data_IF_705701631557
#
_entry.id   IF_705701631557
#
_cell.length_a   1.000
_cell.length_b   1.000
_cell.length_c   1.000
_cell.angle_alpha   90.00
_cell.angle_beta   90.00
_cell.angle_gamma   90.00
#
_symmetry.space_group_name_H-M   'P 1'
#
loop_
_entity.id
_entity.type
_entity.pdbx_description
1 polymer ?
#
# COMPACT_ATOMS: atom_id res chain seq x y z
N UNK A 1 21.90 7.26 -6.92
CA UNK A 1 21.15 6.11 -6.41
C UNK A 1 19.27 6.69 -6.40
N UNK A 2 18.32 6.12 -6.89
CA UNK A 2 17.01 7.00 -6.55
C UNK A 2 16.62 5.42 -5.99
N UNK A 3 15.64 5.63 -5.59
CA UNK A 3 14.42 4.91 -5.16
C UNK A 3 13.24 5.69 -5.50
N UNK A 4 12.26 4.40 -5.94
CA UNK A 4 11.29 5.12 -6.74
C UNK A 4 10.70 3.97 -6.42
N UNK A 5 9.05 4.64 -5.98
CA UNK A 5 8.03 3.52 -5.40
C UNK A 5 7.16 3.44 -6.92
N UNK A 6 6.19 2.67 -6.97
CA UNK A 6 5.00 2.42 -8.57
C UNK A 6 3.99 1.73 -7.51
N UNK A 7 3.03 2.43 -7.95
CA UNK A 7 1.95 1.74 -6.65
C UNK A 7 0.70 1.94 -8.36
N UNK A 8 0.14 0.77 -8.39
CA UNK A 8 -1.38 0.04 -9.65
C UNK A 8 -2.47 0.74 -8.91
N UNK A 9 -3.77 0.66 -9.78
CA UNK A 9 -4.75 0.75 -9.19
C UNK A 9 -4.79 -0.80 -8.15
N UNK A 10 -6.04 -0.07 -7.14
CA UNK A 10 -6.55 -1.55 -6.41
C UNK A 10 -6.72 -2.98 -7.07
N UNK A 11 -6.72 -4.03 -6.75
CA UNK A 11 -7.06 -5.16 -7.27
C UNK A 11 -6.30 -5.40 -8.76
N UNK A 12 -5.08 -4.76 -9.00
CA UNK A 12 -4.67 -4.92 -10.27
C UNK A 12 -3.79 -6.59 -9.93
N UNK A 13 -3.46 -7.24 -10.80
CA UNK A 13 -2.85 -8.43 -11.09
C UNK A 13 -1.38 -8.34 -10.94
N UNK A 14 -0.73 -9.33 -10.27
CA UNK A 14 1.11 -9.56 -10.44
C UNK A 14 1.30 -9.49 -11.86
N UNK A 15 0.78 -9.80 -12.69
CA UNK A 15 0.83 -9.99 -13.88
C UNK A 15 1.03 -8.92 -14.65
N UNK A 16 0.03 -7.94 -14.59
CA UNK A 16 -0.01 -6.69 -14.69
C UNK A 16 1.00 -5.56 -13.94
N UNK A 17 1.12 -5.79 -12.45
CA UNK A 17 2.26 -5.38 -11.79
C UNK A 17 3.96 -5.29 -12.93
N UNK A 18 3.74 -6.42 -12.90
CA UNK A 18 5.52 -7.21 -13.85
C UNK A 18 5.35 -6.13 -14.63
N UNK A 19 3.94 -6.38 -15.59
CA UNK A 19 3.95 -6.13 -16.89
C UNK A 19 4.68 -4.33 -16.52
N UNK A 20 3.91 -3.14 -16.40
CA UNK A 20 3.73 -2.19 -16.41
C UNK A 20 5.43 -1.70 -15.76
N UNK A 21 6.04 -2.62 -14.76
CA UNK A 21 7.28 -2.71 -14.14
C UNK A 21 8.22 -2.80 -15.04
N UNK A 22 8.48 -3.39 -15.97
CA UNK A 22 9.10 -3.77 -17.07
C UNK A 22 9.23 -2.36 -18.33
N UNK A 23 7.79 -2.06 -18.48
CA UNK A 23 7.93 -1.01 -19.22
C UNK A 23 8.28 0.13 -18.66
N UNK A 24 8.15 0.52 -17.40
CA UNK A 24 8.54 1.56 -17.23
C UNK A 24 10.50 1.50 -17.01
N UNK A 25 11.21 0.36 -16.55
CA UNK A 25 12.49 0.20 -16.54
C UNK A 25 12.88 -0.02 -17.70
N UNK A 26 12.32 -0.41 -18.71
CA UNK A 26 12.92 -0.30 -20.27
C UNK A 26 12.90 0.64 -20.30
N UNK A 27 11.91 1.83 -20.20
CA UNK A 27 11.76 3.10 -20.85
C UNK A 27 12.48 4.23 -20.03
N UNK A 28 13.03 4.47 -18.67
CA UNK A 28 14.00 4.43 -18.10
C UNK A 28 15.85 4.42 -18.81
N UNK A 29 15.82 3.04 -18.57
CA UNK A 29 17.44 2.62 -19.32
C UNK A 29 17.51 3.30 -20.79
N UNK A 30 16.39 3.54 -21.50
CA UNK A 30 16.71 3.81 -23.12
C UNK A 30 16.39 5.25 -22.89
N UNK A 31 15.72 6.21 -21.75
CA UNK A 31 16.27 7.82 -22.10
C UNK A 31 16.85 8.24 -21.06
N UNK A 32 17.84 7.37 -20.24
CA UNK A 32 18.30 7.77 -19.10
C UNK A 32 20.32 6.95 -19.31
N UNK A 33 20.95 7.12 -20.17
CA UNK A 33 22.05 6.31 -20.36
C UNK A 33 22.55 6.41 -18.95
N UNK A 34 22.87 7.13 -18.01
CA UNK A 34 23.67 7.27 -16.59
C UNK A 34 22.56 6.39 -15.57
N UNK A 35 21.77 5.69 -16.16
CA UNK A 35 21.75 4.21 -15.74
C UNK A 35 21.92 3.33 -16.14
N UNK A 36 22.96 2.74 -14.53
CA UNK A 36 23.24 0.71 -14.72
C UNK A 36 22.46 0.12 -14.68
N UNK A 37 21.14 -0.46 -13.60
CA UNK A 37 20.95 -0.97 -13.01
C UNK A 37 19.27 -0.36 -12.63
N UNK A 38 18.45 -0.80 -12.79
CA UNK A 38 17.02 -0.96 -12.82
C UNK A 38 16.34 -2.30 -11.86
N UNK A 39 15.88 -2.39 -10.04
CA UNK A 39 15.22 -3.30 -9.94
C UNK A 39 14.18 -3.23 -9.23
N UNK A 40 12.94 -3.74 -9.42
CA UNK A 40 12.02 -3.71 -8.85
C UNK A 40 11.80 -5.04 -8.19
N UNK A 41 11.08 -4.73 -6.23
CA UNK A 41 10.60 -5.55 -5.91
C UNK A 41 9.12 -5.50 -5.81
N UNK A 42 8.31 -6.55 -6.15
CA UNK A 42 6.70 -6.12 -6.24
C UNK A 42 6.26 -7.22 -5.49
N UNK A 43 4.83 -6.95 -4.47
CA UNK A 43 4.66 -7.40 -3.22
C UNK A 43 5.45 -7.91 -2.44
N UNK A 44 5.08 -8.88 -1.40
CA UNK A 44 5.62 -9.13 -0.61
C UNK A 44 6.30 -10.88 -0.69
N UNK A 45 7.42 -10.51 0.27
CA UNK A 45 8.01 -12.28 0.16
C UNK A 45 6.86 -13.18 1.07
N UNK A 46 7.28 -14.24 0.73
CA UNK A 46 6.74 -15.39 1.79
C UNK A 46 6.93 -15.28 3.08
N UNK A 47 8.04 -14.88 3.92
CA UNK A 47 8.67 -14.45 5.11
C UNK A 47 8.55 -13.17 4.90
N UNK A 48 7.45 -11.54 5.23
CA UNK A 48 7.39 -10.73 4.99
C UNK A 48 8.13 -9.69 5.76
N UNK A 49 9.24 -9.03 5.32
CA UNK A 49 9.53 -8.25 6.25
C UNK A 49 9.06 -7.03 6.15
N UNK A 50 8.72 -6.62 4.93
CA UNK A 50 7.76 -5.29 4.99
C UNK A 50 6.54 -5.85 3.97
N UNK A 51 5.33 -6.06 4.53
CA UNK A 51 3.91 -5.87 3.84
C UNK A 51 3.74 -4.96 3.05
N UNK A 52 4.01 -5.42 1.79
CA UNK A 52 3.55 -4.61 0.13
C UNK A 52 2.61 -5.69 -0.67
N UNK A 53 1.37 -4.78 -0.94
CA UNK A 53 0.45 -5.24 -1.43
C UNK A 53 1.12 -5.62 -3.16
N UNK A 54 0.71 -6.50 -4.06
CA UNK A 54 0.83 -6.84 -5.30
C UNK A 54 1.20 -5.70 -6.23
N UNK A 55 -0.06 -4.80 -6.39
CA UNK A 55 0.04 -3.24 -6.73
C UNK A 55 1.31 -2.37 -6.62
N UNK A 56 2.07 -2.78 -5.44
CA UNK A 56 3.17 -1.63 -5.21
C UNK A 56 4.63 -2.30 -5.56
N UNK A 57 5.12 -1.43 -5.88
CA UNK A 57 6.79 -1.88 -5.93
C UNK A 57 7.58 -1.15 -5.52
N UNK A 58 8.84 -1.54 -4.96
CA UNK A 58 9.83 -0.71 -4.53
C UNK A 58 10.81 -0.91 -5.82
N UNK A 59 11.15 0.62 -6.51
CA UNK A 59 12.46 0.26 -7.65
C UNK A 59 13.21 1.04 -7.24
N UNK A 60 15.04 0.58 -6.88
CA UNK A 60 15.82 0.89 -6.98
C UNK A 60 16.84 1.01 -8.28
N UNK A 61 17.00 2.37 -8.68
CA UNK A 61 17.82 3.27 -9.76
C UNK A 61 19.14 3.27 -9.79
N UNK A 62 19.91 2.20 -9.92
CA UNK A 62 21.08 2.38 -9.37
C UNK A 62 22.13 3.28 -11.14
N UNK A 63 22.68 4.58 -10.65
CA UNK A 63 23.05 5.39 -11.32
C UNK A 63 24.75 5.20 -11.38
N UNK A 64 25.11 5.51 -12.58
CA UNK A 64 26.73 5.38 -12.84
C UNK A 64 27.19 7.39 -11.42
N UNK A 65 28.54 7.26 -11.30
CA UNK A 65 29.31 8.21 -10.77
C UNK A 65 28.19 9.50 -11.37
N UNK A 66 28.45 10.89 -10.80
CA UNK A 66 27.81 11.86 -10.62
C UNK A 66 28.39 12.47 -12.03
N UNK A 67 29.78 12.28 -11.84
CA UNK A 67 30.93 12.68 -12.94
C UNK A 67 30.59 12.40 -14.53
N UNK A 68 29.78 11.40 -14.62
CA UNK A 68 29.03 11.03 -15.80
C UNK A 68 27.90 11.23 -16.67
N UNK A 69 27.35 11.90 -15.43
CA UNK A 69 25.70 12.38 -16.08
C UNK A 69 25.79 13.32 -16.84
N UNK A 70 25.15 12.77 -17.72
CA UNK A 70 24.86 14.15 -19.17
C UNK A 70 23.46 14.60 -19.38
N UNK A 71 22.38 13.73 -18.58
CA UNK A 71 20.95 13.94 -19.09
C UNK A 71 20.53 14.97 -17.84
N UNK A 72 21.67 15.12 -16.85
CA UNK A 72 20.91 16.57 -15.54
C UNK A 72 22.23 16.74 -15.02
N UNK A 73 22.42 17.82 -14.60
CA UNK A 73 22.92 19.05 -13.60
C UNK A 73 23.00 18.57 -12.10
N UNK A 74 22.04 17.94 -12.04
CA UNK A 74 21.43 17.68 -10.74
C UNK A 74 20.50 16.71 -10.51
N UNK A 75 20.51 16.00 -9.30
CA UNK A 75 19.37 14.98 -8.85
C UNK A 75 18.13 15.18 -9.22
N UNK A 76 17.66 16.45 -8.50
CA UNK A 76 16.15 17.27 -8.16
C UNK A 76 15.91 16.85 -10.16
N UNK A 77 16.82 17.63 -10.55
CA UNK A 77 16.82 17.76 -12.81
C UNK A 77 16.19 16.50 -12.87
N UNK A 78 16.95 15.23 -12.45
CA UNK A 78 17.32 13.89 -12.97
C UNK A 78 16.07 13.46 -12.86
N UNK A 79 15.40 14.12 -11.10
CA UNK A 79 13.93 13.53 -10.61
C UNK A 79 12.77 14.11 -11.59
N UNK A 80 13.01 14.75 -11.92
CA UNK A 80 11.99 15.52 -13.12
C UNK A 80 12.16 14.86 -14.23
N UNK A 81 13.04 15.25 -15.00
CA UNK A 81 13.31 14.21 -16.63
C UNK A 81 12.61 12.48 -16.10
N UNK A 82 13.32 11.99 -15.33
CA UNK A 82 12.14 11.08 -15.27
C UNK A 82 11.07 10.80 -14.71
N UNK A 83 10.60 11.71 -14.00
CA UNK A 83 9.54 11.73 -13.86
C UNK A 83 8.16 11.86 -15.40
N UNK A 84 8.72 12.72 -16.04
CA UNK A 84 7.75 13.57 -16.80
C UNK A 84 8.19 12.49 -18.56
N UNK A 85 9.35 11.43 -18.17
CA UNK A 85 9.93 10.22 -19.37
C UNK A 85 9.22 9.34 -18.78
N UNK A 86 8.27 8.87 -17.84
CA UNK A 86 6.98 7.28 -17.22
C UNK A 86 5.91 8.55 -17.26
N UNK A 87 5.45 9.50 -17.68
CA UNK A 87 4.30 9.96 -18.18
C UNK A 87 3.80 9.15 -19.00
N UNK A 88 4.18 8.59 -20.22
CA UNK A 88 4.30 7.48 -21.23
C UNK A 88 3.68 6.04 -20.41
N UNK A 89 4.36 5.73 -19.56
CA UNK A 89 3.67 4.57 -19.13
C UNK A 89 2.57 4.63 -18.35
N UNK A 90 1.22 4.04 -18.44
CA UNK A 90 0.09 4.50 -18.04
C UNK A 90 0.07 3.07 -17.34
N UNK A 91 -1.09 3.65 -15.80
CA UNK A 91 -1.99 2.89 -15.06
C UNK A 91 -1.10 2.39 -14.04
N UNK A 92 0.57 3.35 -13.80
CA UNK A 92 1.09 3.47 -12.10
C UNK A 92 1.14 4.71 -11.74
N UNK A 93 0.84 4.92 -10.86
CA UNK A 93 1.83 6.42 -10.14
C UNK A 93 3.51 5.89 -9.63
N UNK A 94 3.89 6.91 -10.08
CA UNK A 94 5.75 6.77 -9.78
C UNK A 94 5.80 8.21 -8.80
N UNK A 95 6.69 7.66 -7.62
CA UNK A 95 7.16 8.19 -6.40
C UNK A 95 8.48 8.47 -6.63
N UNK A 96 9.04 9.53 -6.56
CA UNK A 96 11.02 9.28 -6.06
C UNK A 96 11.44 9.70 -4.86
N UNK A 97 11.80 8.83 -4.34
CA UNK A 97 12.77 9.13 -3.14
C UNK A 97 14.40 9.22 -3.23
N UNK A 98 14.98 9.22 -2.20
CA UNK A 98 16.43 8.42 -1.75
C UNK A 98 16.77 7.64 -1.11
N UNK A 99 17.07 6.17 -2.00
CA UNK A 99 16.96 5.19 -0.93
C UNK A 99 17.44 5.00 0.93
N UNK A 100 18.02 5.72 1.47
CA UNK A 100 18.50 5.94 2.98
C UNK A 100 17.13 6.82 3.10
N UNK A 101 16.71 7.81 2.61
CA UNK A 101 15.43 8.50 3.29
C UNK A 101 14.25 8.21 3.21
N UNK A 102 13.68 6.97 2.08
CA UNK A 102 12.57 6.23 2.15
C UNK A 102 12.82 5.85 3.63
N UNK A 103 13.72 4.70 3.91
CA UNK A 103 14.07 3.76 4.54
C UNK A 103 14.31 4.41 5.68
N UNK A 104 14.72 5.25 6.28
CA UNK A 104 14.40 6.17 7.21
C UNK A 104 13.39 6.66 7.82
N UNK A 105 12.84 7.40 7.21
CA UNK A 105 11.00 7.70 6.65
C UNK A 105 10.29 6.70 7.39
N UNK A 106 10.58 5.81 6.93
CA UNK A 106 9.63 4.08 6.77
C UNK A 106 9.69 4.17 8.78
N UNK A 107 10.79 3.25 8.58
CA UNK A 107 11.54 3.04 10.20
C UNK A 107 10.81 4.43 11.23
N UNK A 108 11.21 5.38 10.81
CA UNK A 108 11.22 6.15 12.27
C UNK A 108 9.68 6.55 12.00
N UNK A 109 9.04 6.71 11.37
CA UNK A 109 7.63 7.64 10.88
C UNK A 109 6.24 6.75 10.87
N UNK A 110 6.95 5.52 10.16
CA UNK A 110 5.85 4.82 9.46
C UNK A 110 4.98 5.21 8.19
N UNK A 111 5.89 6.27 7.57
CA UNK A 111 5.16 6.71 6.51
C UNK A 111 6.49 7.13 5.70
N UNK A 112 6.69 6.75 4.24
CA UNK A 112 7.42 6.97 3.31
C UNK A 112 7.32 8.39 2.63
N UNK A 113 6.56 9.36 3.32
CA UNK A 113 6.52 11.03 2.50
C UNK A 113 7.37 11.74 4.26
N UNK A 114 7.66 13.40 4.00
CA UNK A 114 8.09 13.92 4.81
C UNK A 114 6.44 14.01 5.81
N UNK A 115 5.93 14.93 5.64
CA UNK A 115 4.45 14.71 6.41
C UNK A 115 3.56 13.39 6.44
N UNK A 116 3.58 13.05 7.34
CA UNK A 116 2.18 11.53 7.47
C UNK A 116 0.90 12.11 8.23
N UNK A 117 0.06 12.68 7.34
CA UNK A 117 -1.31 13.43 8.11
C UNK A 117 -2.03 11.72 8.46
N UNK A 118 -2.09 11.36 9.65
CA UNK A 118 -2.62 9.92 9.80
C UNK A 118 -4.37 10.50 10.33
N UNK A 119 -5.12 9.79 9.71
CA UNK A 119 -6.51 9.89 9.90
C UNK A 119 -6.92 8.47 11.06
N UNK A 120 -7.22 8.64 12.21
CA UNK A 120 -8.14 7.71 12.52
C UNK A 120 -9.34 7.41 13.09
N UNK A 121 -10.03 5.93 12.70
CA UNK A 121 -11.45 5.61 13.13
C UNK A 121 -11.95 4.56 13.49
N UNK A 122 -12.84 4.46 13.12
CA UNK A 122 -13.28 2.62 13.30
C UNK A 122 -13.63 2.42 11.95
N UNK A 123 -14.74 2.87 10.63
CA UNK A 123 -15.34 2.32 9.73
C UNK A 123 -14.27 3.16 8.73
N UNK A 124 -13.68 1.69 7.85
CA UNK A 124 -12.31 1.96 6.74
C UNK A 124 -12.99 2.59 5.53
N UNK A 125 -14.14 2.61 5.39
CA UNK A 125 -15.20 2.87 3.83
C UNK A 125 -14.89 4.66 4.53
N UNK A 126 -15.55 4.96 5.49
CA UNK A 126 -15.54 6.34 5.97
C UNK A 126 -14.54 6.94 6.13
N UNK A 127 -13.30 6.45 6.78
CA UNK A 127 -11.69 6.69 6.85
C UNK A 127 -11.36 6.83 5.27
N UNK A 128 -11.60 5.98 4.69
CA UNK A 128 -10.88 6.38 3.28
C UNK A 128 -11.52 6.79 2.24
N UNK A 129 -12.95 7.03 2.71
CA UNK A 129 -13.85 8.58 1.76
C UNK A 129 -13.07 9.79 2.18
N UNK A 130 -13.32 9.88 3.46
CA UNK A 130 -12.35 11.00 4.73
C UNK A 130 -10.84 11.36 3.95
N UNK A 131 -9.81 10.63 3.74
CA UNK A 131 -8.91 10.86 3.59
C UNK A 131 -8.91 11.14 2.39
N UNK A 132 -9.82 10.80 1.32
CA UNK A 132 -9.58 10.69 -0.24
C UNK A 132 -10.19 12.96 -0.16
N UNK A 133 -11.05 12.51 0.29
CA UNK A 133 -11.58 14.61 0.49
C UNK A 133 -10.62 15.39 1.29
N UNK A 134 -9.77 14.88 1.93
CA UNK A 134 -8.67 15.48 2.66
C UNK A 134 -7.60 16.10 2.01
N UNK A 135 -7.05 14.70 0.87
CA UNK A 135 -6.36 14.80 -0.04
C UNK A 135 -6.37 15.92 -1.08
N UNK A 136 -7.32 16.28 -1.05
CA UNK A 136 -8.08 17.40 -1.76
C UNK A 136 -7.85 18.70 -2.00
N UNK A 137 -7.99 19.01 -0.57
CA UNK A 137 -7.58 20.39 0.27
C UNK A 137 -6.10 20.45 0.79
N UNK A 138 -5.29 18.86 1.18
CA UNK A 138 -4.12 19.26 0.90
C UNK A 138 -3.10 19.51 0.14
N UNK A 139 -3.63 18.99 -1.42
CA UNK A 139 -2.95 19.11 -2.73
C UNK A 139 -3.41 20.98 -3.11
N UNK A 140 -3.92 22.07 -2.44
CA UNK A 140 -4.25 23.14 -2.88
C UNK A 140 -3.07 23.90 -1.57
N UNK A 141 -2.71 23.27 -0.83
CA UNK A 141 -1.21 24.33 0.22
C UNK A 141 -0.42 24.75 -0.44
N UNK A 142 0.17 25.43 -0.43
CA UNK A 142 1.40 26.10 -0.87
C UNK A 142 2.66 25.49 -0.22
N UNK A 143 3.42 24.70 -1.03
CA UNK A 143 4.40 23.97 -0.85
C UNK A 143 4.19 22.52 -1.24
N UNK A 144 3.14 21.62 -0.35
CA UNK A 144 2.72 20.69 -0.45
C UNK A 144 2.85 20.02 -1.49
N UNK A 145 3.43 18.72 -2.05
CA UNK A 145 3.72 17.81 -3.41
C UNK A 145 3.40 16.39 -3.19
N UNK A 146 3.17 15.79 -4.20
CA UNK A 146 3.10 14.55 -4.11
C UNK A 146 1.96 13.93 -3.01
N UNK A 147 1.20 14.34 -3.21
CA UNK A 147 0.04 13.94 -1.97
C UNK A 147 -0.60 13.07 -2.54
N UNK A 148 -0.46 11.45 -1.31
CA UNK A 148 -0.97 10.51 -1.81
C UNK A 148 -1.67 9.91 -0.58
N UNK A 149 -2.59 9.16 -0.91
CA UNK A 149 -3.76 8.52 -0.07
C UNK A 149 -3.10 6.91 0.25
N UNK A 150 -3.10 6.67 1.36
CA UNK A 150 -2.95 4.86 1.52
C UNK A 150 -4.04 4.40 0.73
N UNK A 151 -3.89 3.27 -0.08
CA UNK A 151 -4.48 2.16 -0.97
C UNK A 151 -5.23 1.47 0.43
N UNK A 152 -6.26 1.68 1.23
CA UNK A 152 -6.80 0.69 2.02
C UNK A 152 -8.20 -0.11 2.05
N UNK A 153 -8.56 0.54 0.66
CA UNK A 153 -10.20 0.27 -0.01
C UNK A 153 -10.05 -0.35 -1.49
N UNK A 154 -10.97 -1.08 -2.05
CA UNK A 154 -11.02 -1.32 -3.52
C UNK A 154 -10.70 -2.57 -3.93
N UNK A 155 -9.90 -3.53 -3.21
CA UNK A 155 -9.81 -5.18 -3.71
C UNK A 155 -10.82 -5.56 -3.85
N UNK A 156 -11.27 -6.07 -5.04
CA UNK A 156 -12.38 -7.01 -5.34
C UNK A 156 -12.32 -8.23 -4.83
N UNK A 157 -12.86 -8.60 -4.05
CA UNK A 157 -13.22 -10.09 -3.29
C UNK A 157 -14.60 -11.06 -3.30
N UNK A 158 -14.45 -12.19 -3.58
CA UNK A 158 -15.66 -13.17 -3.86
C UNK A 158 -16.16 -13.64 -2.42
N UNK A 159 -17.07 -12.65 -1.90
CA UNK A 159 -17.88 -12.94 -0.45
C UNK A 159 -18.28 -14.04 -0.33
N UNK A 160 -18.92 -15.09 0.18
CA UNK A 160 -19.39 -16.08 0.00
C UNK A 160 -20.36 -16.20 1.57
N UNK A 161 -21.74 -15.66 1.23
CA UNK A 161 -23.21 -15.76 2.31
C UNK A 161 -23.52 -17.36 2.68
N UNK A 162 -23.32 -17.84 3.47
CA UNK A 162 -23.78 -18.77 3.72
C UNK A 162 -25.60 -18.79 4.62
N UNK A 163 -26.32 -19.68 3.83
CA UNK A 163 -27.61 -19.80 4.17
C UNK A 163 -27.61 -20.99 5.70
N UNK A 164 -27.60 -20.38 6.89
CA UNK A 164 -27.09 -21.49 7.86
C UNK A 164 -28.23 -22.65 8.65
N UNK A 165 -29.25 -21.98 8.15
CA UNK A 165 -30.67 -22.75 8.43
C UNK A 165 -30.77 -23.73 7.17
N UNK A 166 -30.33 -23.38 6.11
CA UNK A 166 -31.00 -24.52 4.84
C UNK A 166 -29.38 -25.57 5.42
N UNK A 167 -27.79 -25.28 5.36
CA UNK A 167 -27.02 -25.92 5.54
C UNK A 167 -27.27 -27.18 6.68
N UNK A 168 -28.41 -26.45 7.92
CA UNK A 168 -28.21 -27.43 8.88
C UNK A 168 -29.21 -28.37 8.41
N UNK A 169 -30.24 -27.69 7.77
CA UNK A 169 -31.48 -28.84 7.39
C UNK A 169 -31.10 -29.45 6.00
N UNK A 170 -30.68 -29.82 5.39
CA UNK A 170 -29.35 -30.92 4.13
C UNK A 170 -28.48 -31.45 5.03
N UNK A 171 -28.15 -31.14 6.47
CA UNK A 171 -26.94 -32.07 7.12
C UNK A 171 -25.71 -31.99 6.57
N UNK A 172 -25.30 -30.79 5.69
CA UNK A 172 -24.25 -30.19 5.36
C UNK A 172 -23.14 -29.78 6.40
N UNK A 173 -21.56 -30.08 6.34
CA UNK A 173 -20.70 -29.53 6.48
C UNK A 173 -19.79 -28.25 6.36
N UNK A 174 -20.49 -27.32 6.61
CA UNK A 174 -19.34 -26.12 6.23
C UNK A 174 -17.93 -25.90 5.72
N UNK A 175 -17.39 -27.10 6.16
CA UNK A 175 -15.82 -27.27 6.06
C UNK A 175 -16.06 -28.11 4.75
N UNK A 176 -16.90 -28.65 4.69
CA UNK A 176 -16.93 -29.39 3.04
C UNK A 176 -17.20 -28.37 1.95
N UNK A 177 -18.06 -27.79 2.41
CA UNK A 177 -18.67 -26.54 1.47
C UNK A 177 -17.28 -25.26 0.87
N UNK A 178 -16.90 -25.14 2.27
CA UNK A 178 -15.68 -24.16 2.04
C UNK A 178 -14.22 -24.72 0.95
N UNK A 179 -14.16 -26.19 1.46
CA UNK A 179 -13.42 -27.00 0.60
C UNK A 179 -13.66 -26.97 -0.91
N UNK A 180 -15.10 -27.23 -1.00
CA UNK A 180 -15.47 -26.93 -2.66
C UNK A 180 -15.43 -25.44 -3.36
N UNK A 181 -15.38 -24.55 -2.36
CA UNK A 181 -15.59 -23.60 -2.97
C UNK A 181 -14.22 -22.94 -3.46
N UNK A 182 -13.44 -23.06 -2.25
CA UNK A 182 -11.76 -22.90 -2.43
C UNK A 182 -11.71 -23.32 -3.33
N UNK A 183 -11.67 -25.12 -3.42
CA UNK A 183 -10.79 -26.08 -4.50
C UNK A 183 -11.40 -25.45 -5.93
N UNK A 184 -12.57 -25.12 -6.27
CA UNK A 184 -12.99 -23.94 -7.59
C UNK A 184 -12.53 -23.28 -8.26
N UNK A 185 -12.45 -21.99 -6.85
CA UNK A 185 -11.86 -20.32 -7.12
C UNK A 185 -10.60 -20.43 -7.06
N UNK A 186 -9.54 -20.67 -5.68
CA UNK A 186 -8.58 -20.92 -5.35
C UNK A 186 -7.58 -21.51 -5.58
N UNK A 187 -8.03 -22.82 -5.67
CA UNK A 187 -7.24 -23.95 -5.35
C UNK A 187 -6.90 -24.75 -4.11
N UNK A 188 -6.93 -25.96 -3.57
CA UNK A 188 -6.75 -25.95 -2.47
C UNK A 188 -5.44 -26.98 -2.48
N UNK A 189 -4.54 -27.22 -1.45
CA UNK A 189 -3.49 -27.62 -1.50
C UNK A 189 -3.58 -29.38 -1.07
N UNK A 190 -3.55 -30.09 -1.25
CA UNK A 190 -3.86 -32.30 -1.79
C UNK A 190 -2.69 -32.61 -1.04
N UNK A 191 -1.44 -32.03 -0.99
CA UNK A 191 -0.42 -32.56 -0.43
C UNK A 191 1.02 -31.87 -1.22
N UNK A 192 2.05 -32.27 -0.55
CA UNK A 192 3.30 -32.04 -0.94
C UNK A 192 4.35 -32.58 -1.57
N UNK A 193 4.75 -31.93 -2.77
CA UNK A 193 6.19 -33.25 -3.33
C UNK A 193 7.37 -32.65 -2.67
N UNK A 194 8.35 -33.55 -2.69
CA UNK A 194 9.48 -32.67 -2.24
C UNK A 194 10.75 -33.45 -3.79
N UNK A 195 11.21 -32.70 -4.12
CA UNK A 195 12.52 -32.90 -5.23
C UNK A 195 13.41 -32.33 -4.34
N UNK A 196 14.60 -33.49 -4.12
CA UNK A 196 15.49 -33.43 -3.62
C UNK A 196 15.28 -32.56 -2.06
N UNK A 197 15.81 -31.31 -1.56
CA UNK A 197 15.70 -30.68 -0.46
C UNK A 197 14.51 -29.46 -0.93
N UNK A 198 13.79 -29.24 -1.94
CA UNK A 198 12.75 -28.40 -1.96
C UNK A 198 11.86 -29.31 -2.02
N UNK A 199 10.94 -28.24 -0.80
CA UNK A 199 9.40 -28.56 -1.03
C UNK A 199 8.46 -27.92 -2.03
N UNK A 200 7.41 -28.59 -2.46
CA UNK A 200 6.68 -28.10 -3.34
C UNK A 200 4.88 -28.72 -2.69
N UNK A 201 4.04 -27.44 -2.78
CA UNK A 201 2.97 -27.85 -2.57
C UNK A 201 1.94 -28.71 -3.91
N UNK A 202 1.17 -29.36 -4.05
CA UNK A 202 0.71 -29.77 -4.69
C UNK A 202 -0.69 -29.11 -4.84
N UNK A 203 -1.06 -28.96 -5.98
CA UNK A 203 -2.48 -27.97 -5.83
C UNK A 203 -3.87 -28.57 -6.59
N UNK A 204 -4.52 -29.15 -6.54
CA UNK A 204 -6.09 -28.82 -6.74
C UNK A 204 -6.44 -27.96 -7.48
N UNK A 205 -6.72 -27.56 -8.75
CA UNK A 205 -7.46 -26.06 -8.56
C UNK A 205 -8.43 -26.58 -10.30
N UNK A 206 -9.33 -26.29 -10.83
CA UNK A 206 -10.07 -25.95 -12.11
C UNK A 206 -9.12 -24.80 -12.70
N UNK A 207 -9.00 -25.21 -14.00
CA UNK A 207 -8.38 -24.64 -15.30
C UNK A 207 -8.92 -23.11 -15.55
N UNK A 208 -7.75 -21.95 -15.32
CA UNK A 208 -8.15 -20.86 -15.32
C UNK A 208 -9.21 -20.02 -16.37
N UNK A 209 -9.25 -20.87 -17.18
CA UNK A 209 -10.04 -20.44 -18.42
C UNK A 209 -11.82 -20.85 -17.98
N UNK A 210 -11.80 -22.36 -17.09
CA UNK A 210 -13.25 -22.38 -16.54
C UNK A 210 -13.09 -21.85 -15.42
N UNK A 211 -12.72 -21.25 -14.55
CA UNK A 211 -12.78 -20.24 -13.47
C UNK A 211 -13.63 -18.94 -13.94
N UNK A 212 -13.24 -18.45 -15.03
CA UNK A 212 -13.83 -17.36 -15.49
C UNK A 212 -15.38 -17.32 -15.61
N UNK A 213 -15.62 -18.63 -16.06
CA UNK A 213 -17.05 -18.70 -16.44
C UNK A 213 -17.75 -19.91 -15.58
N UNK A 214 -17.01 -19.48 -14.32
CA UNK A 214 -17.97 -20.44 -13.40
C UNK A 214 -18.89 -19.96 -12.40
N UNK A 215 -20.26 -20.51 -12.41
CA UNK A 215 -21.37 -19.99 -11.74
C UNK A 215 -21.39 -21.15 -10.46
N UNK A 216 -21.87 -20.35 -9.28
CA UNK A 216 -21.57 -21.20 -8.43
C UNK A 216 -23.43 -22.57 -8.20
N UNK A 217 -24.27 -21.92 -9.39
CA UNK A 217 -24.97 -23.14 -9.59
C UNK A 217 -23.89 -24.72 -9.80
N UNK A 218 -23.01 -24.21 -10.94
CA UNK A 218 -22.59 -25.64 -11.03
C UNK A 218 -21.48 -26.07 -10.15
N UNK A 219 -21.44 -25.78 -9.19
CA UNK A 219 -20.76 -26.53 -7.85
C UNK A 219 -21.93 -27.32 -7.20
N UNK A 220 -21.72 -28.24 -6.82
CA UNK A 220 -22.61 -29.31 -6.05
C UNK A 220 -22.04 -29.61 -4.50
N UNK A 221 -22.42 -30.09 -4.24
CA UNK A 221 -22.26 -30.26 -2.63
C UNK A 221 -23.32 -31.56 -2.24
N UNK A 222 -22.59 -32.19 -0.42
CA UNK A 222 -23.30 -33.71 -0.72
C UNK A 222 -24.24 -33.74 0.46
N UNK A 223 -24.91 -33.93 0.79
CA UNK A 223 -26.21 -33.40 2.27
C UNK A 223 -25.80 -34.84 2.57
N UNK A 224 -26.26 -35.29 3.98
CA UNK A 224 -26.05 -36.06 4.97
C UNK A 224 -26.53 -37.74 4.19
N UNK A 225 -27.30 -37.35 3.44
CA UNK A 225 -28.13 -38.67 2.91
C UNK A 225 -27.72 -38.90 1.74
N UNK A 226 -25.97 -38.13 1.51
CA UNK A 226 -25.95 -38.27 -0.11
C UNK A 226 -26.02 -37.73 -1.37
N UNK A 227 -27.40 -37.17 -1.54
CA UNK A 227 -28.12 -36.07 -2.19
C UNK A 227 -27.19 -35.23 -2.57
N UNK A 228 -26.48 -35.05 -3.86
CA UNK A 228 -26.27 -34.09 -4.44
C UNK A 228 -27.30 -33.02 -5.13
N UNK A 229 -26.77 -31.68 -3.62
CA UNK A 229 -27.71 -30.35 -4.22
C UNK A 229 -26.60 -29.20 -5.17
N UNK A 230 -27.06 -28.39 -5.30
CA UNK A 230 -26.48 -27.34 -6.32
C UNK A 230 -25.87 -26.13 -4.92
N UNK A 231 -24.84 -25.66 -5.08
CA UNK A 231 -24.25 -24.84 -3.99
C UNK A 231 -25.02 -23.83 -3.82
N UNK A 232 -25.52 -22.78 -4.48
CA UNK A 232 -26.54 -21.86 -4.83
C UNK A 232 -28.02 -21.90 -3.68
N UNK A 233 -28.15 -23.43 -3.25
CA UNK A 233 -28.92 -23.37 -2.52
C UNK A 233 -29.10 -22.99 -1.13
N UNK A 234 -27.95 -23.60 -0.97
CA UNK A 234 -27.12 -23.05 0.66
C UNK A 234 -26.28 -21.77 0.64
N UNK A 235 -25.79 -21.20 -0.77
CA UNK A 235 -24.71 -20.39 -0.54
C UNK A 235 -24.93 -19.10 -1.19
N UNK A 236 -24.52 -17.66 -1.49
CA UNK A 236 -24.97 -16.96 -2.59
C UNK A 236 -23.14 -16.68 -2.50
N UNK A 237 -22.92 -16.28 -3.56
CA UNK A 237 -21.28 -15.25 -3.99
C UNK A 237 -21.79 -14.10 -4.62
N UNK A 238 -21.30 -13.46 -3.70
CA UNK A 238 -21.46 -11.70 -4.57
C UNK A 238 -19.95 -11.05 -4.65
N UNK A 239 -19.67 -10.30 -5.96
CA UNK A 239 -18.87 -9.41 -5.66
C UNK A 239 -18.29 -8.33 -4.59
N UNK A 240 -17.52 -8.28 -4.01
CA UNK A 240 -17.85 -6.72 -2.99
C UNK A 240 -16.45 -6.57 -3.40
N UNK A 241 -16.20 -4.90 -3.25
CA UNK A 241 -14.70 -4.16 -3.31
C UNK A 241 -14.46 -4.00 -1.34
N UNK A 242 -13.81 -5.03 -1.09
CA UNK A 242 -13.10 -4.80 0.25
C UNK A 242 -12.27 -4.42 0.53
N UNK A 243 -11.86 -3.99 1.74
CA UNK A 243 -10.14 -3.66 1.93
C UNK A 243 -9.43 -4.06 1.62
N UNK A 244 -8.47 -3.81 1.24
CA UNK A 244 -7.30 -4.29 0.62
C UNK A 244 -5.96 -4.06 1.79
N UNK A 245 -6.11 -3.29 3.03
CA UNK A 245 -5.40 -4.00 3.93
C UNK A 245 -5.66 -3.01 5.30
N UNK A 246 -5.40 -3.31 6.12
CA UNK A 246 -6.41 -2.96 7.77
C UNK A 246 -4.60 -2.32 8.24
N UNK A 247 -4.96 -0.94 8.31
CA UNK A 247 -3.47 -0.49 9.27
C UNK A 247 -3.79 -0.29 10.31
N UNK A 248 -3.39 -0.17 11.45
CA UNK A 248 -3.64 -0.22 12.83
C UNK A 248 -2.12 0.76 13.49
N UNK A 249 -2.25 1.71 14.70
CA UNK A 249 -1.54 1.94 15.23
C UNK A 249 -2.07 2.13 16.27
N UNK A 250 -1.13 2.01 17.55
CA UNK A 250 -1.74 2.03 19.11
C UNK A 250 -3.04 0.72 19.15
N UNK A 251 -3.79 0.01 17.97
CA UNK A 251 -4.42 -0.78 18.26
C UNK A 251 -5.86 -0.20 17.64
N UNK A 252 -5.16 0.92 17.02
CA UNK A 252 -6.72 1.76 15.97
C UNK A 252 -6.34 2.14 14.74
N UNK A 253 -7.61 2.05 14.08
CA UNK A 253 -7.40 1.82 12.55
C UNK A 253 -7.08 2.87 12.14
N UNK A 254 -5.97 3.05 10.70
CA UNK A 254 -5.89 4.23 10.39
C UNK A 254 -5.80 4.32 9.00
N UNK A 255 -5.72 5.28 8.11
CA UNK A 255 -5.27 6.08 7.14
C UNK A 255 -4.07 6.76 6.82
N UNK A 256 -3.29 7.11 5.97
CA UNK A 256 -2.34 7.85 6.14
C UNK A 256 -2.48 8.75 4.66
N UNK A 257 -2.39 9.84 4.44
CA UNK A 257 -2.44 10.92 3.93
C UNK A 257 -0.40 11.27 3.81
N UNK A 258 0.38 10.47 2.77
CA UNK A 258 1.70 11.18 2.66
C UNK A 258 1.74 12.48 1.83
N UNK A 259 2.46 13.32 2.10
CA UNK A 259 2.58 14.64 1.75
C UNK A 259 4.36 14.88 1.99
N UNK A 260 4.81 15.15 0.43
CA UNK A 260 5.92 15.80 0.54
C UNK A 260 6.32 17.07 0.55
N UNK A 261 7.21 17.53 0.55
CA UNK A 261 7.32 19.33 0.81
C UNK A 261 8.50 19.51 -0.17
N UNK A 262 8.05 20.77 -0.94
CA UNK A 262 9.25 21.31 -1.59
C UNK A 262 8.92 22.84 -1.69
N UNK A 263 10.33 23.31 -1.70
CA UNK A 263 10.53 24.64 -2.00
C UNK A 263 9.72 25.63 -0.59
N UNK A 264 9.02 25.03 0.49
CA UNK A 264 8.65 25.74 1.62
C UNK A 264 9.20 24.88 3.00
N UNK A 265 8.88 25.57 3.82
CA UNK A 265 9.15 25.26 5.36
C UNK A 265 8.00 23.95 6.59
N UNK A 266 8.57 22.87 6.58
CA UNK A 266 7.43 21.89 6.63
C UNK A 266 6.52 22.16 7.62
N UNK A 267 7.12 22.79 8.30
CA UNK A 267 6.15 23.55 10.46
C UNK A 267 4.93 24.57 9.11
N UNK A 268 5.31 25.09 8.36
CA UNK A 268 4.37 26.41 7.90
C UNK A 268 3.59 25.46 7.08
N UNK A 269 3.97 24.79 6.53
CA UNK A 269 3.26 23.69 5.69
C UNK A 269 2.46 22.73 6.36
N UNK A 270 2.40 21.95 7.34
CA UNK A 270 1.39 21.59 8.32
C UNK A 270 0.72 22.83 8.88
N UNK A 271 0.79 23.84 9.35
CA UNK A 271 0.18 24.55 10.19
C UNK A 271 -1.21 25.06 8.84
N UNK A 272 -0.85 25.16 7.49
CA UNK A 272 -1.61 25.78 7.02
C UNK A 272 -2.35 24.33 6.63
N UNK A 273 -1.97 23.18 6.61
CA UNK A 273 -2.94 21.79 6.19
C UNK A 273 -3.79 21.63 7.51
N UNK A 274 -2.76 21.98 8.67
CA UNK A 274 -3.72 21.87 9.86
C UNK A 274 -4.97 23.00 9.66
N UNK A 275 -5.07 23.92 9.78
CA UNK A 275 -6.05 25.09 9.09
C UNK A 275 -7.16 24.26 8.41
N UNK A 276 -6.11 24.03 7.02
CA UNK A 276 -7.45 23.87 5.91
C UNK A 276 -8.67 22.87 6.45
N UNK A 277 -8.01 21.29 6.93
CA UNK A 277 -8.16 20.26 7.26
C UNK A 277 -9.70 20.45 8.52
N UNK A 278 -9.07 21.09 9.55
CA UNK A 278 -10.42 21.67 10.92
C UNK A 278 -11.52 22.34 10.00
N UNK A 279 -10.63 23.24 9.46
CA UNK A 279 -12.15 24.06 8.56
C UNK A 279 -12.90 23.45 7.43
N UNK A 280 -12.49 22.86 6.27
CA UNK A 280 -13.58 21.90 5.47
C UNK A 280 -14.39 20.82 5.38
N UNK A 281 -13.20 19.76 6.87
CA UNK A 281 -13.56 18.82 6.85
C UNK A 281 -13.99 18.33 8.40
N UNK A 282 -15.26 17.96 9.07
CA UNK A 282 -16.34 17.62 9.99
C UNK A 282 -16.04 16.16 10.65
N UNK A 283 -15.46 15.88 11.18
CA UNK A 283 -15.30 14.77 11.61
C UNK A 283 -15.74 14.02 12.66
N UNK A 284 -16.51 12.74 12.88
CA UNK A 284 -17.58 12.31 13.63
C UNK A 284 -16.72 11.83 14.86
N UNK A 285 -17.48 11.77 15.95
CA UNK A 285 -16.93 11.48 17.30
C UNK A 285 -15.97 10.11 17.50
N UNK A 286 -14.79 10.21 17.96
CA UNK A 286 -13.96 9.33 17.64
C UNK A 286 -12.89 9.29 16.64
N UNK A 287 -13.53 9.95 15.91
CA UNK A 287 -12.42 10.52 14.44
C UNK A 287 -11.42 11.42 14.82
N UNK A 288 -10.06 11.67 14.39
CA UNK A 288 -9.01 12.55 14.53
C UNK A 288 -7.51 12.42 13.72
N UNK A 289 -7.04 13.57 13.54
CA UNK A 289 -6.03 13.79 12.77
C UNK A 289 -5.09 13.56 13.65
N UNK A 290 -4.05 12.96 13.63
CA UNK A 290 -2.39 13.08 14.04
C UNK A 290 -1.34 13.72 12.67
N UNK A 291 -0.44 14.33 12.87
CA UNK A 291 0.46 14.59 11.73
C UNK A 291 2.11 14.09 12.24
N UNK A 292 2.40 13.64 11.82
CA UNK A 292 3.72 12.59 12.24
C UNK A 292 4.58 12.68 10.99
N UNK A 293 5.85 12.13 11.08
CA UNK A 293 7.04 11.94 9.52
C UNK A 293 8.13 12.75 10.25
N UNK A 294 8.83 13.69 9.03
CA UNK A 294 9.77 14.29 9.66
C UNK A 294 9.58 15.59 10.34
N UNK A 295 8.10 16.37 10.27
CA UNK A 295 7.57 17.19 11.42
C UNK A 295 7.88 16.69 12.57
N UNK A 296 7.60 15.55 13.22
CA UNK A 296 7.28 14.87 14.66
C UNK A 296 8.97 15.08 14.86
N UNK A 297 9.64 14.34 14.26
CA UNK A 297 11.29 14.36 14.31
C UNK A 297 12.01 15.69 14.83
N UNK A 298 11.49 16.57 14.10
CA UNK A 298 12.26 18.02 14.64
C UNK A 298 11.43 18.56 15.47
N UNK A 299 9.94 18.64 15.82
CA UNK A 299 9.92 19.19 16.70
C UNK A 299 9.88 18.37 18.11
N UNK A 300 10.32 17.18 17.95
CA UNK A 300 10.76 16.81 19.21
C UNK A 300 12.31 16.96 19.12
N UNK A 301 13.43 17.80 18.76
CA UNK A 301 14.49 18.01 18.71
C UNK A 301 14.91 19.10 19.00
N UNK A 302 13.88 20.11 18.51
CA UNK A 302 13.58 21.49 18.76
C UNK A 302 12.93 21.61 20.38
N UNK A 303 12.48 20.51 20.87
CA UNK A 303 11.57 20.37 22.30
C UNK A 303 13.00 20.22 22.91
N UNK A 304 13.96 19.13 22.48
CA UNK A 304 14.79 18.70 23.10
C UNK A 304 16.13 19.94 23.46
N UNK A 305 16.39 20.23 22.50
CA UNK A 305 16.90 21.77 22.63
C UNK A 305 17.10 22.77 23.07
N UNK A 306 15.74 23.24 22.93
CA UNK A 306 14.99 23.81 24.25
C UNK A 306 15.00 23.65 25.43
N UNK A 307 15.42 22.59 25.82
CA UNK A 307 16.01 22.57 27.28
C UNK A 307 17.39 22.54 27.70
N UNK A 308 17.66 21.39 26.83
CA UNK A 308 19.36 21.51 26.82
C UNK A 308 20.04 22.72 26.84
N UNK A 309 20.03 23.34 25.57
CA UNK A 309 20.65 24.51 25.63
C UNK A 309 20.71 25.85 26.90
N UNK A 310 19.66 25.65 27.64
CA UNK A 310 19.62 26.60 28.82
C UNK A 310 20.44 26.08 29.70
N UNK A 311 20.10 24.47 29.83
CA UNK A 311 20.86 24.08 30.86
C UNK A 311 22.34 24.15 30.72
N UNK A 312 22.74 23.98 29.76
CA UNK A 312 24.28 23.85 29.25
C UNK A 312 24.59 25.42 29.63
N UNK A 313 23.86 26.61 28.70
CA UNK A 313 24.54 27.46 29.40
C UNK A 313 24.38 27.75 30.83
N UNK A 314 23.30 27.38 31.36
CA UNK A 314 23.55 28.03 33.16
C UNK A 314 24.51 27.16 33.56
N UNK A 315 25.13 26.09 33.01
CA UNK A 315 26.13 25.30 33.49
C UNK A 315 27.76 25.97 33.25
N UNK A 316 27.80 26.73 32.26
CA UNK A 316 29.20 27.22 31.91
C UNK A 316 28.94 28.50 32.75
N UNK A 317 27.92 29.14 32.80
CA UNK A 317 27.72 30.52 33.52
C UNK A 317 28.09 29.95 35.01
N UNK A 318 27.54 28.98 35.39
CA UNK A 318 28.12 28.54 37.15
C UNK A 318 29.46 28.06 37.10
N UNK A 319 29.87 27.58 35.89
CA UNK A 319 31.70 27.16 36.21
C UNK A 319 32.37 28.43 36.31
N UNK A 320 32.17 29.27 35.61
CA UNK A 320 32.98 30.59 34.97
C UNK A 320 32.71 31.52 36.61
#
# INVERSE_FOLDING_TARGET
>A
DFAMQMTLPAGSSLSRSIEVSLAAEKKLKEDFPEIKHVVAKIGTAEVPTDPMAVEDADVMIVMKPFSEWTSASSRAEMVEKMKKSLESVKGAEFNFSQPIQLRFNELMTGAKADIAIKLYGEDMAELYAKAKEAAKYVEQVPGASDVLVEQAMGLPQLLVKYDRAKIARYGIDIEELNTIIRTAYAGETAGVVFENERRFDLVLRLDKDKVKDLNIDKLFVRTSEGIQIPVSEVASIDLENGPLQINRDATKRRIVIGVNVRDADIQQVVAQIRTSLEKNIKLKPGYYWEYGGQFENLQNAVRTLSIVIPIVLMLILLLL
#
